data_IF_373633074997
#
_entry.id   IF_373633074997
#
_cell.length_a   1.000
_cell.length_b   1.000
_cell.length_c   1.000
_cell.angle_alpha   90.00
_cell.angle_beta   90.00
_cell.angle_gamma   90.00
#
_symmetry.space_group_name_H-M   'P 1'
#
loop_
_entity.id
_entity.type
_entity.pdbx_description
1 polymer ?
#
# COMPACT_ATOMS: atom_id res chain seq x y z
N UNK A 1 20.03 -17.67 -52.97
CA UNK A 1 18.45 -17.10 -52.98
C UNK A 1 18.23 -15.48 -52.36
N UNK A 2 18.11 -14.63 -53.31
CA UNK A 2 17.39 -13.53 -53.09
C UNK A 2 16.05 -13.74 -52.23
N UNK A 3 16.10 -12.20 -51.27
CA UNK A 3 15.10 -11.77 -50.42
C UNK A 3 13.87 -11.72 -51.45
N UNK A 4 13.71 -11.04 -52.70
CA UNK A 4 12.38 -11.09 -53.17
C UNK A 4 12.00 -12.03 -53.77
N UNK A 5 12.33 -13.34 -53.92
CA UNK A 5 11.87 -14.79 -53.68
C UNK A 5 10.82 -15.12 -52.69
N UNK A 6 11.57 -14.83 -51.68
CA UNK A 6 10.82 -15.10 -50.20
C UNK A 6 9.62 -14.07 -50.09
N UNK A 7 9.53 -13.01 -50.72
CA UNK A 7 9.03 -12.00 -50.23
C UNK A 7 7.69 -12.35 -51.79
N UNK A 8 7.70 -12.91 -52.80
CA UNK A 8 6.80 -13.53 -53.90
C UNK A 8 6.19 -14.78 -53.13
N UNK A 9 6.71 -15.51 -52.61
CA UNK A 9 6.45 -16.19 -52.01
C UNK A 9 5.33 -16.39 -51.17
N UNK A 10 5.62 -15.14 -49.93
CA UNK A 10 4.71 -14.46 -48.96
C UNK A 10 3.40 -14.02 -49.78
N UNK A 11 3.66 -13.19 -50.83
CA UNK A 11 2.25 -12.90 -51.64
C UNK A 11 1.76 -13.67 -51.98
N UNK A 12 1.88 -14.97 -52.26
CA UNK A 12 1.45 -16.32 -52.99
C UNK A 12 0.66 -16.83 -52.24
N UNK A 13 0.78 -16.71 -50.54
CA UNK A 13 -0.01 -17.20 -49.40
C UNK A 13 -1.82 -16.33 -49.29
N UNK A 14 -1.35 -14.63 -49.12
CA UNK A 14 -2.05 -13.87 -49.23
C UNK A 14 -3.62 -13.81 -50.46
N UNK A 15 -3.33 -14.59 -51.14
CA UNK A 15 -4.55 -14.29 -52.62
C UNK A 15 -5.70 -15.34 -52.32
N UNK A 16 -5.74 -16.10 -51.19
CA UNK A 16 -7.15 -17.05 -51.19
C UNK A 16 -7.86 -15.87 -50.70
N UNK A 17 -9.26 -15.58 -50.80
CA UNK A 17 -10.48 -15.61 -49.87
C UNK A 17 -10.55 -16.65 -48.63
N UNK A 18 -10.87 -16.03 -47.51
CA UNK A 18 -10.88 -17.18 -46.71
C UNK A 18 -12.74 -17.57 -47.36
N UNK A 19 -12.78 -18.85 -47.49
CA UNK A 19 -13.59 -19.29 -47.53
C UNK A 19 -14.52 -19.09 -46.14
N UNK A 20 -15.86 -19.07 -46.19
CA UNK A 20 -16.62 -18.30 -44.83
C UNK A 20 -16.14 -19.59 -43.79
N UNK A 21 -15.54 -19.00 -43.26
CA UNK A 21 -15.25 -19.80 -41.89
C UNK A 21 -16.41 -19.56 -41.07
N UNK A 22 -17.13 -21.22 -41.32
CA UNK A 22 -18.81 -21.50 -40.48
C UNK A 22 -18.22 -20.34 -39.09
N UNK A 23 -19.11 -19.70 -38.51
CA UNK A 23 -18.42 -19.00 -37.42
C UNK A 23 -19.38 -20.13 -36.40
N UNK A 24 -18.29 -20.46 -36.06
CA UNK A 24 -17.80 -21.88 -34.63
C UNK A 24 -18.76 -21.19 -33.84
N UNK A 25 -20.09 -21.54 -33.60
CA UNK A 25 -21.20 -21.13 -32.54
C UNK A 25 -19.85 -21.19 -31.42
N UNK A 26 -19.64 -20.02 -30.66
CA UNK A 26 -18.46 -20.39 -29.55
C UNK A 26 -19.56 -20.97 -28.32
N UNK A 27 -19.45 -22.46 -27.80
CA UNK A 27 -20.80 -23.13 -27.07
C UNK A 27 -21.33 -21.87 -26.06
N UNK A 28 -22.87 -21.59 -26.02
CA UNK A 28 -23.13 -21.04 -25.18
C UNK A 28 -23.27 -21.09 -23.81
N UNK A 29 -22.36 -20.19 -22.72
CA UNK A 29 -22.03 -20.34 -21.71
C UNK A 29 -23.19 -21.25 -20.69
N UNK A 30 -22.35 -22.44 -20.11
CA UNK A 30 -23.33 -23.68 -19.71
C UNK A 30 -23.46 -23.07 -17.97
N UNK A 31 -24.87 -23.01 -17.79
CA UNK A 31 -24.76 -22.89 -16.27
C UNK A 31 -24.12 -23.96 -15.58
N UNK A 32 -23.85 -23.86 -14.60
CA UNK A 32 -23.38 -24.95 -13.37
C UNK A 32 -24.13 -25.60 -12.64
N UNK A 33 -24.44 -26.90 -12.49
CA UNK A 33 -25.36 -27.50 -11.33
C UNK A 33 -24.70 -27.10 -10.11
N UNK A 34 -26.12 -27.16 -9.44
CA UNK A 34 -26.35 -26.41 -7.83
C UNK A 34 -24.89 -27.17 -7.34
N UNK A 35 -24.07 -27.07 -6.15
CA UNK A 35 -23.51 -28.22 -5.46
C UNK A 35 -24.50 -29.16 -4.81
N UNK A 36 -24.59 -30.37 -4.07
CA UNK A 36 -25.12 -31.21 -3.61
C UNK A 36 -24.45 -30.64 -1.88
N UNK A 37 -24.16 -30.01 -1.36
CA UNK A 37 -23.66 -29.21 -0.40
C UNK A 37 -24.12 -27.52 0.25
N UNK A 38 -25.43 -27.55 -0.79
CA UNK A 38 -26.12 -26.31 -0.55
C UNK A 38 -26.69 -25.90 0.91
N UNK A 39 -27.52 -26.91 1.25
CA UNK A 39 -28.04 -27.02 2.43
C UNK A 39 -27.46 -27.08 3.66
N UNK A 40 -26.55 -27.69 3.49
CA UNK A 40 -25.41 -27.76 4.60
C UNK A 40 -25.12 -26.27 4.89
N UNK A 41 -24.53 -25.71 3.79
CA UNK A 41 -23.63 -24.44 3.64
C UNK A 41 -24.67 -23.17 4.18
N UNK A 42 -26.15 -23.72 3.52
CA UNK A 42 -27.38 -22.61 4.80
C UNK A 42 -27.55 -22.51 5.89
N UNK A 43 -27.16 -24.01 6.38
CA UNK A 43 -27.84 -24.06 7.97
C UNK A 43 -26.65 -23.84 8.65
N UNK A 44 -25.16 -23.30 8.22
CA UNK A 44 -24.33 -23.02 8.23
C UNK A 44 -24.41 -20.83 8.57
N UNK A 45 -25.16 -20.57 7.97
CA UNK A 45 -26.16 -18.97 8.00
C UNK A 45 -25.53 -18.51 6.71
N UNK A 46 -25.13 -19.13 5.51
CA UNK A 46 -25.17 -18.52 4.49
C UNK A 46 -25.97 -18.72 3.82
N UNK A 47 -25.92 -17.07 2.68
CA UNK A 47 -27.08 -17.78 1.62
C UNK A 47 -26.63 -17.44 0.46
N UNK A 48 -27.58 -17.72 -0.17
CA UNK A 48 -27.42 -18.31 -2.00
C UNK A 48 -28.21 -17.41 -2.36
N UNK A 49 -27.53 -16.97 -3.71
CA UNK A 49 -27.56 -15.55 -4.96
C UNK A 49 -27.16 -16.36 -6.06
N UNK A 50 -28.31 -16.58 -6.79
CA UNK A 50 -28.59 -17.18 -7.95
C UNK A 50 -28.49 -16.15 -9.58
N UNK A 51 -27.40 -16.46 -10.20
CA UNK A 51 -27.59 -15.13 -10.99
C UNK A 51 -27.53 -16.17 -12.53
N UNK A 52 -27.56 -15.40 -13.34
CA UNK A 52 -27.26 -16.21 -15.14
C UNK A 52 -26.19 -17.14 -14.98
N UNK A 53 -25.36 -16.65 -14.34
CA UNK A 53 -23.70 -17.75 -14.60
C UNK A 53 -23.60 -19.00 -13.55
N UNK A 54 -24.49 -18.94 -12.63
CA UNK A 54 -24.55 -20.30 -11.50
C UNK A 54 -25.05 -19.78 -10.38
N UNK A 55 -24.73 -20.21 -9.40
CA UNK A 55 -25.02 -19.93 -7.63
C UNK A 55 -23.19 -19.00 -6.97
N UNK A 56 -23.83 -18.19 -6.04
CA UNK A 56 -22.80 -17.71 -4.88
C UNK A 56 -23.27 -18.06 -3.40
N UNK A 57 -22.09 -18.40 -3.02
CA UNK A 57 -22.90 -17.84 -1.48
C UNK A 57 -22.26 -16.58 -0.99
N UNK A 58 -23.24 -15.95 -0.02
CA UNK A 58 -23.03 -14.86 0.54
C UNK A 58 -23.38 -14.65 2.31
N UNK A 59 -22.36 -14.08 2.65
CA UNK A 59 -22.54 -13.81 4.28
C UNK A 59 -23.03 -12.50 4.42
N UNK A 60 -23.74 -11.92 5.29
CA UNK A 60 -23.40 -10.35 5.44
C UNK A 60 -23.97 -9.84 7.06
N UNK A 61 -23.55 -8.95 7.20
CA UNK A 61 -23.28 -8.29 8.65
C UNK A 61 -23.28 -7.06 8.09
N UNK A 62 -24.32 -6.24 9.43
CA UNK A 62 -24.31 -5.20 9.85
C UNK A 62 -23.33 -4.73 11.31
N UNK A 63 -22.51 -3.91 10.76
CA UNK A 63 -22.15 -3.03 12.49
C UNK A 63 -22.39 -1.75 12.36
N UNK A 64 -23.02 -1.17 13.49
CA UNK A 64 -23.02 0.12 13.67
C UNK A 64 -22.10 1.03 13.94
N UNK A 65 -22.09 2.62 13.26
CA UNK A 65 -20.72 3.30 13.63
C UNK A 65 -20.61 2.73 14.66
N UNK A 66 -21.19 2.92 16.35
CA UNK A 66 -20.34 2.67 16.96
C UNK A 66 -19.74 1.90 17.81
N UNK A 67 -19.74 0.65 16.90
CA UNK A 67 -18.97 -0.64 16.92
C UNK A 67 -16.88 -0.29 17.26
N UNK A 68 -17.32 -0.76 18.29
CA UNK A 68 -15.70 -0.73 18.76
C UNK A 68 -14.50 -1.80 18.02
N UNK A 69 -13.91 -1.74 17.70
CA UNK A 69 -12.67 -2.54 16.71
C UNK A 69 -11.22 -2.03 17.30
N UNK A 70 -10.87 -2.66 17.98
CA UNK A 70 -9.20 -2.12 19.11
C UNK A 70 -9.91 -1.10 19.35
N UNK A 71 -8.31 -0.19 19.56
CA UNK A 71 -8.95 1.46 19.92
C UNK A 71 -9.80 2.73 19.62
N UNK A 72 -10.23 1.99 18.46
CA UNK A 72 -11.35 2.99 17.62
C UNK A 72 -12.74 2.39 17.31
N UNK A 73 -13.65 3.16 17.24
CA UNK A 73 -15.09 3.06 16.50
C UNK A 73 -15.26 2.90 15.16
N UNK A 74 -15.95 2.41 14.72
CA UNK A 74 -16.14 2.47 13.20
C UNK A 74 -16.22 3.87 12.46
N UNK A 75 -16.92 5.02 13.61
CA UNK A 75 -17.32 5.91 13.43
C UNK A 75 -16.11 7.30 13.00
N UNK A 76 -15.43 6.43 13.45
CA UNK A 76 -13.97 7.41 13.45
C UNK A 76 -13.81 7.32 12.11
N UNK A 77 -13.97 6.53 11.12
CA UNK A 77 -13.74 7.15 9.79
C UNK A 77 -14.26 8.11 9.39
N UNK A 78 -15.54 8.55 9.51
CA UNK A 78 -16.07 10.05 9.14
C UNK A 78 -15.53 11.28 10.11
N UNK A 79 -15.04 11.08 11.09
CA UNK A 79 -14.44 11.81 11.99
C UNK A 79 -12.42 12.18 11.19
N UNK A 80 -11.68 10.70 10.54
CA UNK A 80 -10.69 10.99 9.49
C UNK A 80 -11.09 12.05 7.70
N UNK A 81 -12.43 11.56 7.68
CA UNK A 81 -12.89 12.08 6.28
C UNK A 81 -13.03 13.46 6.47
N UNK A 82 -13.59 14.16 7.77
CA UNK A 82 -13.88 15.50 7.61
C UNK A 82 -12.35 16.33 7.84
N UNK A 83 -11.35 15.74 8.49
CA UNK A 83 -10.19 16.17 8.68
C UNK A 83 -9.34 16.47 7.15
N UNK A 84 -9.72 15.39 6.38
CA UNK A 84 -9.73 15.58 4.64
C UNK A 84 -9.82 16.97 4.28
N UNK A 85 -11.20 16.89 4.40
CA UNK A 85 -12.17 17.71 3.85
C UNK A 85 -11.43 19.06 4.24
N UNK A 86 -11.10 19.13 5.65
CA UNK A 86 -10.23 20.72 6.58
C UNK A 86 -9.07 20.98 5.63
N UNK A 87 -8.40 20.02 5.24
CA UNK A 87 -6.94 20.31 4.66
C UNK A 87 -6.67 21.28 3.93
N UNK A 88 -6.11 21.93 4.06
CA UNK A 88 -5.43 23.20 3.45
C UNK A 88 -4.72 22.30 2.37
N UNK A 89 -4.46 21.23 1.52
CA UNK A 89 -2.96 20.84 1.10
C UNK A 89 -3.40 19.33 0.67
N UNK A 90 -2.93 18.77 -0.40
CA UNK A 90 -3.12 18.07 -1.22
C UNK A 90 -2.56 16.62 -1.09
N UNK A 91 -3.46 15.45 -0.76
CA UNK A 91 -2.31 13.98 0.01
C UNK A 91 -2.93 12.79 -1.03
N UNK A 92 -2.49 11.91 -1.03
CA UNK A 92 -2.98 10.59 -1.76
C UNK A 92 -3.99 9.69 -0.82
N UNK A 93 -3.87 10.03 0.51
CA UNK A 93 -4.42 9.59 1.31
C UNK A 93 -5.90 10.32 1.20
N UNK A 94 -6.20 11.39 1.28
CA UNK A 94 -7.27 12.47 1.31
C UNK A 94 -8.60 11.55 0.79
N UNK A 95 -9.33 11.70 1.11
CA UNK A 95 -11.37 11.35 0.58
C UNK A 95 -11.86 11.77 1.14
N UNK A 96 -12.54 12.90 0.04
CA UNK A 96 -13.99 13.08 0.42
C UNK A 96 -15.25 12.30 1.13
N UNK A 97 -16.36 13.30 1.20
CA UNK A 97 -16.69 13.04 2.43
C UNK A 97 -18.13 12.07 1.19
N UNK A 98 -18.33 12.50 0.35
CA UNK A 98 -18.88 12.11 -0.91
C UNK A 98 -18.86 11.18 -2.08
N UNK A 99 -17.33 10.98 -1.84
CA UNK A 99 -16.42 9.40 -2.32
C UNK A 99 -17.19 8.10 -2.55
N UNK A 100 -17.75 7.50 -2.83
CA UNK A 100 -18.23 5.82 -2.64
C UNK A 100 -16.71 5.49 -2.34
N UNK A 101 -16.60 5.08 -0.83
CA UNK A 101 -15.99 3.97 -0.29
C UNK A 101 -16.21 2.45 -0.62
N UNK A 102 -14.87 1.48 -1.05
CA UNK A 102 -15.27 0.27 -0.66
C UNK A 102 -14.01 -0.37 0.03
N UNK A 103 -13.78 -0.53 1.15
CA UNK A 103 -13.21 -1.83 1.95
C UNK A 103 -12.87 -3.29 1.36
N UNK A 104 -12.35 -3.50 0.80
CA UNK A 104 -11.78 -4.75 0.16
C UNK A 104 -10.77 -6.02 0.39
N UNK A 105 -10.92 -6.96 0.71
CA UNK A 105 -10.08 -8.42 1.12
C UNK A 105 -10.22 -8.94 0.19
N UNK A 106 -9.60 -10.02 -0.27
CA UNK A 106 -9.81 -11.24 -0.96
C UNK A 106 -9.13 -13.12 -0.41
N UNK A 107 -9.32 -13.91 -0.27
CA UNK A 107 -8.91 -14.90 0.36
C UNK A 107 -8.66 -16.01 -1.29
N UNK A 108 -7.68 -16.68 -1.48
CA UNK A 108 -7.00 -17.07 -2.88
C UNK A 108 -6.86 -18.78 -2.55
N UNK A 109 -7.47 -19.27 -3.18
CA UNK A 109 -6.53 -20.67 -3.48
C UNK A 109 -4.84 -21.42 -3.42
N UNK A 110 -4.47 -20.06 -3.44
CA UNK A 110 -2.47 -19.75 -3.44
C UNK A 110 -2.23 -18.56 -3.97
N UNK A 111 -1.12 -18.73 -4.16
CA UNK A 111 -0.11 -17.54 -3.66
C UNK A 111 -0.32 -16.10 -5.24
N UNK A 112 0.09 -17.07 -6.27
CA UNK A 112 0.17 -15.97 -7.40
C UNK A 112 -0.02 -17.39 -8.63
N UNK A 113 -0.59 -16.90 -9.99
CA UNK A 113 -0.45 -17.62 -11.21
C UNK A 113 -2.16 -17.90 -11.60
N UNK A 114 -2.02 -18.09 -12.81
CA UNK A 114 -3.31 -18.51 -13.43
C UNK A 114 -4.50 -19.49 -12.89
N UNK A 115 -3.57 -20.49 -12.24
CA UNK A 115 -4.37 -21.79 -11.94
C UNK A 115 -4.83 -20.98 -10.23
N UNK A 116 -4.46 -20.05 -10.00
CA UNK A 116 -4.92 -19.62 -8.18
C UNK A 116 -6.48 -18.99 -8.30
N UNK A 117 -7.48 -18.85 -7.89
CA UNK A 117 -8.54 -18.94 -7.48
C UNK A 117 -8.49 -18.12 -6.64
N UNK A 118 -9.47 -16.88 -7.15
CA UNK A 118 -10.43 -16.08 -5.65
C UNK A 118 -11.35 -16.60 -5.19
N UNK A 119 -11.66 -17.12 -3.92
CA UNK A 119 -12.88 -18.06 -3.39
C UNK A 119 -13.66 -16.97 -2.57
N UNK A 120 -13.20 -16.15 -1.77
CA UNK A 120 -13.59 -14.70 -1.17
C UNK A 120 -13.53 -13.54 -1.42
N UNK A 121 -14.46 -13.14 -2.07
CA UNK A 121 -14.47 -11.70 -2.26
C UNK A 121 -14.97 -10.77 -0.59
N UNK A 122 -14.35 -10.54 -0.10
CA UNK A 122 -14.58 -9.55 1.23
C UNK A 122 -14.86 -7.97 1.12
N UNK A 123 -16.11 -7.61 1.16
CA UNK A 123 -16.53 -5.96 1.17
C UNK A 123 -17.18 -5.16 2.42
N UNK A 124 -17.19 -4.18 2.28
CA UNK A 124 -17.18 -3.31 3.66
C UNK A 124 -17.74 -1.98 3.14
N UNK A 125 -18.82 -1.31 3.06
CA UNK A 125 -19.70 -0.34 2.21
C UNK A 125 -20.29 0.63 3.51
N UNK A 126 -20.20 1.63 3.21
CA UNK A 126 -20.93 2.65 4.63
C UNK A 126 -22.22 2.91 3.95
N UNK A 127 -23.08 2.38 4.44
CA UNK A 127 -25.03 2.09 4.78
C UNK A 127 -25.29 3.92 5.60
N UNK A 128 -26.87 4.26 5.31
CA UNK A 128 -26.93 5.01 6.21
C UNK A 128 -26.75 5.50 7.27
N UNK A 129 -26.75 4.04 8.08
CA UNK A 129 -26.74 4.17 9.94
C UNK A 129 -25.94 2.65 10.22
N UNK A 130 -25.10 2.28 9.39
CA UNK A 130 -23.89 1.34 9.47
C UNK A 130 -23.22 0.97 8.27
N UNK A 131 -21.67 -0.23 8.70
CA UNK A 131 -21.36 -0.59 8.02
C UNK A 131 -21.56 -1.79 7.65
N UNK A 132 -21.87 -2.24 6.39
CA UNK A 132 -22.18 -3.24 5.85
C UNK A 132 -21.24 -4.18 5.46
N UNK A 133 -20.69 -5.29 6.22
CA UNK A 133 -20.30 -6.26 5.85
C UNK A 133 -20.91 -7.30 4.74
N UNK A 134 -19.87 -7.54 3.30
CA UNK A 134 -20.56 -8.40 2.42
C UNK A 134 -19.54 -8.94 1.74
N UNK A 135 -19.67 -10.59 2.38
CA UNK A 135 -18.27 -11.46 1.62
C UNK A 135 -19.17 -12.10 0.76
N UNK A 136 -18.79 -12.49 -0.12
CA UNK A 136 -18.83 -13.36 -1.14
C UNK A 136 -18.08 -15.05 -1.53
N UNK A 137 -18.74 -15.64 -1.38
CA UNK A 137 -17.91 -16.79 -1.50
C UNK A 137 -18.13 -18.01 -2.25
N UNK A 138 -17.18 -18.22 -3.18
CA UNK A 138 -17.59 -19.04 -4.54
C UNK A 138 -17.65 -20.59 -4.29
N UNK A 139 -18.92 -21.02 -4.88
CA UNK A 139 -19.56 -22.74 -4.51
C UNK A 139 -18.66 -23.59 -4.96
N UNK A 140 -17.71 -23.46 -5.92
CA UNK A 140 -16.75 -24.28 -6.54
C UNK A 140 -16.34 -23.78 -7.94
N UNK A 141 -15.04 -24.04 -8.58
CA UNK A 141 -14.51 -23.09 -9.70
C UNK A 141 -15.49 -23.30 -10.99
N UNK A 142 -16.21 -24.22 -10.94
CA UNK A 142 -17.27 -23.88 -12.25
C UNK A 142 -18.56 -22.77 -12.32
N UNK A 143 -18.23 -21.91 -11.00
CA UNK A 143 -19.04 -20.84 -10.02
C UNK A 143 -18.26 -19.79 -10.84
N UNK A 144 -17.28 -19.21 -11.27
CA UNK A 144 -16.37 -18.59 -10.64
C UNK A 144 -16.67 -16.90 -11.47
N UNK A 145 -17.77 -17.57 -12.63
CA UNK A 145 -18.73 -16.35 -13.53
C UNK A 145 -19.47 -15.91 -12.71
N UNK A 146 -20.48 -16.51 -12.08
CA UNK A 146 -21.56 -15.88 -10.85
C UNK A 146 -20.78 -15.24 -9.87
N UNK A 147 -19.71 -15.54 -8.93
CA UNK A 147 -18.96 -15.22 -8.24
C UNK A 147 -18.94 -13.62 -8.73
N UNK A 148 -17.52 -13.63 -9.32
CA UNK A 148 -17.26 -12.09 -10.15
C UNK A 148 -18.03 -11.28 -10.57
N UNK A 149 -19.14 -11.66 -11.14
CA UNK A 149 -20.38 -10.89 -11.48
C UNK A 149 -21.20 -10.67 -10.65
N UNK A 150 -21.74 -11.35 -9.46
CA UNK A 150 -22.19 -10.58 -8.23
C UNK A 150 -21.54 -9.96 -7.30
N UNK A 151 -20.17 -9.58 -7.65
CA UNK A 151 -19.36 -8.53 -6.97
C UNK A 151 -19.34 -6.47 -7.56
N UNK A 152 -20.57 -7.14 -8.59
CA UNK A 152 -20.96 -5.47 -8.94
C UNK A 152 -19.84 -4.82 -9.20
N UNK A 153 -18.76 -5.12 -9.13
CA UNK A 153 -17.58 -4.33 -9.62
C UNK A 153 -17.40 -3.73 -10.90
N UNK A 154 -18.04 -4.43 -11.77
CA UNK A 154 -18.24 -3.92 -13.08
C UNK A 154 -19.36 -2.84 -13.25
N UNK A 155 -19.84 -2.56 -12.06
CA UNK A 155 -21.22 -1.49 -12.44
C UNK A 155 -20.72 0.18 -12.03
N UNK A 156 -20.02 -0.26 -10.83
CA UNK A 156 -19.67 1.66 -10.54
C UNK A 156 -18.20 1.90 -9.98
N UNK A 157 -18.09 2.87 -10.21
CA UNK A 157 -16.58 2.85 -9.78
C UNK A 157 -16.52 3.84 -8.10
N UNK A 158 -15.39 3.09 -7.59
CA UNK A 158 -15.29 3.66 -6.07
C UNK A 158 -13.71 4.06 -5.61
N UNK A 159 -13.65 4.26 -4.66
CA UNK A 159 -12.22 4.35 -3.81
C UNK A 159 -12.20 3.19 -2.98
N UNK A 160 -11.51 2.01 -3.58
CA UNK A 160 -11.13 0.84 -3.05
C UNK A 160 -9.85 1.15 -1.99
N UNK A 161 -10.53 0.61 -0.77
CA UNK A 161 -9.28 0.59 -0.01
C UNK A 161 -8.83 -0.88 0.66
N UNK A 162 -7.50 -1.35 0.93
CA UNK A 162 -6.97 -2.17 1.02
C UNK A 162 -6.06 -2.21 2.06
N UNK A 163 -5.37 -3.62 2.04
CA UNK A 163 -4.02 -3.83 2.85
C UNK A 163 -3.05 -5.32 1.88
N UNK A 164 -2.33 -3.80 0.85
CA UNK A 164 -1.18 -4.77 -0.13
C UNK A 164 -1.86 -5.08 -0.76
N UNK A 165 -3.29 -4.68 -1.11
CA UNK A 165 -4.35 -5.04 -2.11
C UNK A 165 -4.01 -4.83 -3.47
N UNK A 166 -3.12 -3.33 -3.95
CA UNK A 166 -2.54 -2.84 -5.09
C UNK A 166 -1.37 -4.18 -5.68
N UNK A 167 -0.72 -4.77 -5.22
CA UNK A 167 0.41 -5.63 -5.27
C UNK A 167 -0.43 -7.12 -5.45
N UNK A 168 -1.16 -7.31 -4.91
CA UNK A 168 -1.82 -8.91 -4.35
C UNK A 168 -3.29 -9.01 -5.28
N UNK A 169 -4.23 -8.18 -4.39
CA UNK A 169 -5.69 -8.70 -4.38
C UNK A 169 -6.62 -8.14 -5.40
N UNK A 170 -6.06 -6.88 -6.15
CA UNK A 170 -6.22 -6.45 -7.56
C UNK A 170 -6.22 -7.08 -8.35
N UNK A 171 -4.57 -6.79 -8.89
CA UNK A 171 -4.05 -7.65 -9.92
C UNK A 171 -4.75 -8.87 -10.36
N UNK A 172 -4.72 -9.66 -9.47
CA UNK A 172 -5.50 -10.99 -9.29
C UNK A 172 -7.06 -10.82 -9.81
N UNK A 173 -8.12 -9.96 -9.45
CA UNK A 173 -8.96 -9.80 -9.52
C UNK A 173 -8.85 -9.61 -11.00
N UNK A 174 -8.14 -8.81 -11.71
CA UNK A 174 -8.06 -8.39 -12.96
C UNK A 174 -7.88 -9.26 -14.03
N UNK A 175 -7.20 -10.10 -13.69
CA UNK A 175 -6.31 -11.68 -14.00
C UNK A 175 -7.84 -12.35 -13.93
N UNK A 176 -8.61 -12.69 -13.15
CA UNK A 176 -9.84 -13.62 -13.43
C UNK A 176 -10.96 -13.06 -14.25
N UNK A 177 -10.91 -11.74 -14.53
CA UNK A 177 -11.83 -10.74 -14.82
C UNK A 177 -11.63 -10.99 -16.57
N UNK A 178 -10.64 -10.89 -16.66
CA UNK A 178 -9.99 -11.19 -17.93
C UNK A 178 -9.84 -12.52 -18.46
N UNK A 179 -9.84 -13.74 -17.80
CA UNK A 179 -10.32 -14.94 -18.32
C UNK A 179 -11.73 -14.86 -18.53
N UNK A 180 -12.66 -14.00 -18.05
CA UNK A 180 -14.18 -14.55 -18.00
C UNK A 180 -14.35 -13.28 -19.34
N UNK A 181 -13.34 -12.64 -19.61
CA UNK A 181 -13.95 -11.45 -20.64
C UNK A 181 -14.87 -11.39 -21.87
N UNK A 182 -15.28 -12.87 -21.78
CA UNK A 182 -16.10 -13.26 -23.15
C UNK A 182 -17.59 -13.17 -22.74
N UNK A 183 -17.60 -13.22 -21.14
CA UNK A 183 -18.75 -14.04 -20.68
C UNK A 183 -19.54 -12.63 -19.97
N UNK A 184 -18.35 -12.03 -19.01
CA UNK A 184 -19.34 -11.21 -18.30
C UNK A 184 -19.06 -9.81 -18.53
N UNK A 185 -19.00 -8.58 -18.45
CA UNK A 185 -18.86 -7.16 -18.62
C UNK A 185 -17.83 -6.76 -18.10
N UNK A 186 -16.68 -5.59 -18.59
CA UNK A 186 -15.77 -4.88 -18.44
C UNK A 186 -16.05 -4.86 -16.92
N UNK A 187 -14.63 -4.98 -16.18
CA UNK A 187 -14.39 -3.93 -14.93
C UNK A 187 -14.01 -2.85 -15.05
N UNK A 188 -14.40 -2.12 -14.59
CA UNK A 188 -14.44 -0.41 -14.18
C UNK A 188 -13.15 -0.49 -13.40
N UNK A 189 -12.23 0.78 -13.61
CA UNK A 189 -11.42 1.31 -13.20
C UNK A 189 -11.84 1.80 -11.44
N UNK A 190 -10.61 1.42 -10.98
CA UNK A 190 -11.17 2.11 -9.41
C UNK A 190 -9.59 2.89 -8.76
N UNK A 191 -10.10 3.88 -8.55
CA UNK A 191 -9.06 4.40 -7.49
C UNK A 191 -9.49 3.19 -6.46
N UNK A 192 -7.14 3.71 -5.69
CA UNK A 192 -7.18 2.47 -5.17
C UNK A 192 -6.39 3.15 -3.62
N UNK A 193 -6.52 3.56 -2.86
CA UNK A 193 -6.15 3.50 -1.58
C UNK A 193 -5.32 2.09 -0.56
N UNK A 194 -4.00 2.18 -0.68
CA UNK A 194 -3.60 0.85 0.16
C UNK A 194 -2.29 1.06 1.27
N UNK A 195 -3.16 0.46 2.34
CA UNK A 195 -2.57 0.85 3.78
C UNK A 195 -1.36 0.12 4.13
N UNK A 196 -0.86 -0.71 3.29
CA UNK A 196 0.19 -1.14 3.25
C UNK A 196 1.61 -0.37 3.06
N UNK A 197 0.87 0.75 2.08
CA UNK A 197 1.98 1.94 1.66
C UNK A 197 1.89 2.95 2.77
N UNK A 198 0.76 3.44 3.04
CA UNK A 198 1.46 4.24 4.64
C UNK A 198 1.94 3.32 5.51
N UNK A 199 1.26 2.31 5.86
CA UNK A 199 2.10 1.79 6.99
C UNK A 199 3.49 1.93 6.71
N UNK A 200 4.01 1.69 5.80
CA UNK A 200 5.45 1.77 5.19
C UNK A 200 6.16 3.65 5.50
N UNK A 201 5.32 4.22 5.15
CA UNK A 201 5.54 5.50 4.80
C UNK A 201 5.36 6.46 6.64
N UNK A 202 4.44 5.21 7.48
CA UNK A 202 4.47 5.71 9.23
C UNK A 202 5.42 5.43 9.78
N UNK A 203 5.57 3.84 9.68
CA UNK A 203 6.32 2.99 10.79
C UNK A 203 7.67 1.93 10.22
N UNK A 204 8.08 2.49 9.39
CA UNK A 204 9.99 2.08 8.65
C UNK A 204 10.42 2.20 9.88
N UNK A 205 11.31 1.29 10.44
CA UNK A 205 12.21 1.16 10.99
C UNK A 205 11.71 1.67 12.62
N UNK A 206 10.28 1.48 12.86
CA UNK A 206 9.46 1.62 13.89
C UNK A 206 9.38 0.49 14.19
N UNK A 207 8.48 -0.69 13.20
CA UNK A 207 8.24 -1.66 13.41
C UNK A 207 8.68 -2.88 12.86
N UNK A 208 8.87 -4.10 13.46
CA UNK A 208 9.62 -5.32 13.19
C UNK A 208 9.33 -5.49 11.63
N UNK A 209 7.56 -5.62 11.93
CA UNK A 209 6.77 -6.47 10.80
C UNK A 209 5.59 -5.56 10.45
N UNK A 210 5.30 -5.20 8.88
CA UNK A 210 4.07 -4.73 9.02
C UNK A 210 3.19 -5.68 8.25
N UNK A 211 2.79 -6.50 9.07
CA UNK A 211 1.28 -7.21 8.66
C UNK A 211 0.45 -6.88 9.35
N UNK A 212 -0.67 -7.24 8.58
CA UNK A 212 -2.06 -6.17 8.95
C UNK A 212 -2.17 -6.35 10.74
N UNK A 213 -1.82 -8.09 11.18
CA UNK A 213 -1.96 -8.68 12.80
C UNK A 213 -1.13 -7.70 13.31
N UNK A 214 0.30 -7.31 12.63
CA UNK A 214 0.89 -7.04 13.33
C UNK A 214 0.45 -5.09 13.90
N UNK A 215 -0.05 -4.75 13.07
CA UNK A 215 -0.65 -3.51 12.86
C UNK A 215 -1.14 -2.87 13.86
N UNK A 216 -2.29 -4.48 13.69
CA UNK A 216 -3.33 -4.14 14.46
C UNK A 216 -3.01 -4.38 15.89
N UNK A 217 -2.42 -5.13 16.63
CA UNK A 217 -1.82 -4.98 17.88
C UNK A 217 -1.33 -4.36 18.34
N UNK A 218 -0.05 -3.58 17.73
CA UNK A 218 1.06 -2.76 17.83
C UNK A 218 0.07 -0.97 17.67
N UNK A 219 -0.40 -1.00 17.29
CA UNK A 219 -1.22 -0.05 16.72
C UNK A 219 -2.71 0.85 16.84
N UNK A 220 -3.39 -0.58 16.44
CA UNK A 220 -4.54 0.08 16.83
C UNK A 220 -5.54 -0.82 18.15
N UNK A 221 -4.78 -1.43 18.79
CA UNK A 221 -4.87 -2.07 20.12
C UNK A 221 -5.97 -3.18 20.18
N UNK A 222 -5.55 -4.33 18.38
CA UNK A 222 -6.99 -5.17 18.55
C UNK A 222 -6.15 -6.63 19.02
N UNK A 223 -6.30 -7.45 19.54
CA UNK A 223 -5.84 -8.87 19.28
C UNK A 223 -6.71 -9.72 18.70
N UNK A 224 -6.57 -10.38 17.77
CA UNK A 224 -7.54 -11.89 17.47
C UNK A 224 -7.28 -13.02 18.42
N UNK A 225 -8.79 -13.34 18.98
CA UNK A 225 -9.01 -14.47 19.40
C UNK A 225 -8.95 -15.94 18.94
N UNK A 226 -8.92 -16.42 18.77
CA UNK A 226 -9.08 -17.94 17.69
C UNK A 226 -8.99 -18.14 16.45
N UNK A 227 -8.16 -16.84 15.94
CA UNK A 227 -7.93 -16.69 14.35
C UNK A 227 -7.50 -17.84 14.13
N UNK A 228 -7.21 -18.17 12.37
CA UNK A 228 -6.46 -19.12 12.24
C UNK A 228 -5.65 -19.13 11.30
N UNK A 229 -4.39 -19.34 10.99
CA UNK A 229 -3.57 -18.73 10.19
C UNK A 229 -3.86 -18.53 8.52
N UNK A 230 -3.38 -18.00 7.94
CA UNK A 230 -4.10 -17.27 6.50
C UNK A 230 -3.63 -17.92 5.74
N UNK A 231 -2.48 -18.72 5.95
CA UNK A 231 -1.72 -19.45 4.96
C UNK A 231 -2.73 -21.28 4.70
N UNK A 232 -3.49 -21.44 5.67
CA UNK A 232 -4.44 -22.02 5.82
C UNK A 232 -5.55 -22.13 4.94
N UNK A 233 -6.26 -21.06 4.60
CA UNK A 233 -7.47 -20.67 3.69
C UNK A 233 -7.95 -21.43 2.80
N UNK A 234 -6.60 -21.52 1.76
CA UNK A 234 -6.80 -21.93 0.80
C UNK A 234 -7.20 -24.00 1.04
N UNK A 235 -7.07 -24.30 1.92
CA UNK A 235 -7.41 -25.77 2.46
C UNK A 235 -8.24 -25.78 2.64
N UNK A 236 -8.42 -25.08 3.63
CA UNK A 236 -10.05 -25.14 4.20
C UNK A 236 -11.39 -24.74 3.34
N UNK A 237 -10.68 -24.18 2.40
CA UNK A 237 -11.92 -23.71 1.31
C UNK A 237 -11.80 -25.07 0.74
N UNK A 238 -11.17 -25.88 -0.06
CA UNK A 238 -11.31 -26.89 -0.64
C UNK A 238 -11.62 -28.31 0.15
N UNK A 239 -11.23 -28.19 1.19
CA UNK A 239 -12.24 -29.17 2.04
C UNK A 239 -13.09 -29.01 2.19
N UNK A 240 -13.89 -27.99 2.68
CA UNK A 240 -15.36 -27.75 2.49
C UNK A 240 -15.98 -27.66 1.22
N UNK A 241 -15.89 -27.32 0.04
CA UNK A 241 -16.04 -27.62 -0.79
C UNK A 241 -16.29 -29.61 -1.30
N UNK A 242 -15.01 -29.90 -0.72
CA UNK A 242 -15.71 -31.38 -0.96
C UNK A 242 -16.41 -32.21 -0.33
N UNK A 243 -16.18 -31.70 1.04
CA UNK A 243 -16.65 -32.51 2.23
C UNK A 243 -18.04 -32.15 2.47
N UNK A 244 -18.36 -30.96 1.74
CA UNK A 244 -19.67 -30.24 2.37
C UNK A 244 -19.71 -29.36 3.66
N UNK A 245 -19.14 -29.85 4.57
CA UNK A 245 -18.75 -29.26 6.10
C UNK A 245 -18.20 -27.64 5.80
N UNK A 246 -18.82 -26.78 6.34
CA UNK A 246 -18.01 -25.47 6.47
C UNK A 246 -17.90 -24.87 7.86
N UNK A 247 -17.42 -25.87 8.45
CA UNK A 247 -17.38 -25.84 10.02
C UNK A 247 -15.82 -24.67 10.21
N UNK A 248 -14.94 -25.08 9.03
CA UNK A 248 -13.37 -24.47 9.22
C UNK A 248 -13.88 -22.79 8.52
N UNK A 249 -14.42 -23.25 7.15
CA UNK A 249 -15.09 -21.99 6.92
C UNK A 249 -14.88 -20.79 6.76
N UNK A 250 -16.16 -20.82 8.23
CA UNK A 250 -17.00 -19.75 8.47
C UNK A 250 -15.74 -18.96 9.62
N UNK A 251 -14.40 -20.14 10.05
CA UNK A 251 -13.30 -19.00 10.68
C UNK A 251 -12.35 -18.66 9.70
N UNK A 252 -12.58 -18.46 8.08
CA UNK A 252 -11.85 -17.79 7.22
C UNK A 252 -12.38 -16.66 6.82
N UNK A 253 -13.91 -16.67 7.04
CA UNK A 253 -15.31 -15.51 6.79
C UNK A 253 -14.38 -14.51 7.95
N UNK A 254 -14.70 -15.28 9.28
CA UNK A 254 -14.13 -14.48 10.55
C UNK A 254 -12.95 -13.56 10.49
N UNK A 255 -11.71 -14.28 9.82
CA UNK A 255 -10.29 -13.77 9.46
C UNK A 255 -10.55 -12.65 8.33
N UNK A 256 -11.02 -12.29 7.53
CA UNK A 256 -11.43 -11.61 6.49
C UNK A 256 -12.34 -10.49 6.58
N UNK A 257 -13.20 -10.84 7.83
CA UNK A 257 -14.17 -9.56 8.87
C UNK A 257 -13.03 -9.13 9.60
N UNK A 258 -12.31 -9.49 10.22
CA UNK A 258 -11.27 -8.68 11.04
C UNK A 258 -10.24 -7.91 9.92
N UNK A 259 -9.82 -8.36 9.00
CA UNK A 259 -9.07 -7.63 7.95
C UNK A 259 -9.90 -6.67 7.94
N UNK A 260 -10.93 -6.84 7.24
CA UNK A 260 -11.72 -5.23 7.15
C UNK A 260 -12.31 -4.22 7.61
N UNK A 261 -12.47 -4.83 9.31
CA UNK A 261 -13.11 -4.21 10.24
C UNK A 261 -11.42 -3.11 10.93
N UNK A 262 -10.60 -3.93 10.59
CA UNK A 262 -9.10 -3.58 10.89
C UNK A 262 -8.69 -2.32 9.69
N UNK A 263 -9.14 -2.34 7.82
CA UNK A 263 -8.99 -1.43 7.18
C UNK A 263 -9.68 0.07 7.70
N UNK A 264 -10.74 0.25 7.94
CA UNK A 264 -11.32 1.41 8.53
C UNK A 264 -10.91 1.70 9.64
N UNK A 265 -10.34 0.94 10.86
CA UNK A 265 -9.79 1.50 11.95
C UNK A 265 -8.15 2.54 11.85
N UNK A 266 -7.67 1.69 11.16
CA UNK A 266 -6.37 1.47 10.28
C UNK A 266 -6.09 3.12 9.40
N UNK A 267 -7.44 2.89 8.51
CA UNK A 267 -6.87 4.66 8.25
C UNK A 267 -7.78 6.00 8.86
N UNK A 268 -8.51 5.60 9.43
CA UNK A 268 -8.73 6.36 10.54
C UNK A 268 -7.47 6.94 11.14
N UNK A 269 -6.75 5.96 11.80
CA UNK A 269 -5.72 5.80 12.95
C UNK A 269 -4.56 6.65 12.05
N UNK A 270 -4.13 6.56 11.15
CA UNK A 270 -2.88 6.68 10.04
C UNK A 270 -3.31 8.53 9.73
N UNK A 271 -4.52 8.94 9.85
CA UNK A 271 -5.35 10.07 9.36
C UNK A 271 -5.04 10.86 10.37
N UNK A 272 -5.32 10.31 11.57
CA UNK A 272 -5.11 11.09 13.31
C UNK A 272 -3.89 11.46 13.45
N UNK A 273 -2.94 10.15 13.19
CA UNK A 273 -1.10 10.56 13.07
C UNK A 273 -0.93 11.75 11.92
N UNK A 274 -1.45 11.55 10.92
CA UNK A 274 -0.76 12.88 9.80
C UNK A 274 -1.22 14.61 10.59
N UNK A 275 -2.53 14.60 11.37
CA UNK A 275 -2.74 15.53 11.62
C UNK A 275 -2.62 16.21 13.04
N UNK A 276 -2.80 15.06 13.62
CA UNK A 276 -2.97 15.07 15.57
C UNK A 276 -1.19 14.90 16.18
N UNK A 277 -0.98 16.02 16.58
CA UNK A 277 0.56 16.00 16.83
C UNK A 277 0.51 15.40 18.52
N UNK A 278 -0.12 14.93 18.95
CA UNK A 278 -0.37 14.86 20.52
C UNK A 278 -0.54 13.40 20.82
N UNK A 279 -1.19 12.89 20.13
CA UNK A 279 -0.22 10.95 20.41
C UNK A 279 0.51 10.87 20.33
N UNK A 280 0.93 10.06 21.59
CA UNK A 280 1.80 9.63 21.85
C UNK A 280 2.40 8.00 20.89
N UNK A 281 3.50 8.54 20.05
CA UNK A 281 4.11 7.83 18.98
C UNK A 281 5.66 8.45 19.38
N UNK A 282 6.69 7.26 18.58
CA UNK A 282 7.71 7.73 18.39
C UNK A 282 8.53 8.69 17.98
N UNK A 283 9.07 9.44 18.36
CA UNK A 283 10.01 10.42 17.39
C UNK A 283 10.51 9.70 15.98
N UNK A 284 10.68 8.44 15.51
CA UNK A 284 10.70 7.77 14.27
C UNK A 284 9.59 8.16 13.43
N UNK A 285 8.27 7.73 13.84
CA UNK A 285 7.06 8.02 13.64
C UNK A 285 6.81 9.20 12.95
N UNK A 286 7.13 10.22 13.64
CA UNK A 286 7.03 11.82 13.21
C UNK A 286 7.64 12.52 12.94
N UNK A 287 9.24 11.82 12.86
CA UNK A 287 10.31 11.96 11.55
C UNK A 287 9.75 11.27 10.01
N UNK A 288 9.20 10.39 10.25
CA UNK A 288 8.70 9.86 8.70
C UNK A 288 7.54 10.18 8.39
N UNK A 289 6.78 10.87 8.93
CA UNK A 289 5.56 11.40 8.64
C UNK A 289 6.22 13.07 8.05
N UNK A 290 6.82 13.43 8.81
CA UNK A 290 7.49 14.77 8.34
C UNK A 290 8.56 14.73 6.80
N UNK A 291 9.38 13.55 6.86
CA UNK A 291 10.06 13.21 5.92
C UNK A 291 8.80 12.66 4.77
N UNK A 292 7.26 11.89 5.00
CA UNK A 292 6.08 12.46 3.92
C UNK A 292 5.85 13.48 3.21
N UNK A 293 5.61 14.47 4.05
CA UNK A 293 5.04 15.70 3.57
C UNK A 293 6.32 16.42 2.69
N UNK A 294 7.45 16.50 3.42
CA UNK A 294 8.82 16.59 2.55
C UNK A 294 8.44 16.16 0.95
N UNK A 295 8.30 14.56 0.79
CA UNK A 295 8.32 13.94 -0.43
C UNK A 295 7.12 14.38 -1.12
N UNK A 296 6.17 14.96 -0.50
CA UNK A 296 5.00 15.43 -1.24
C UNK A 296 4.83 16.76 -1.76
N UNK A 297 5.78 17.86 -1.34
CA UNK A 297 6.28 18.82 -1.38
C UNK A 297 5.40 19.75 -0.82
N UNK A 298 4.80 19.27 0.87
CA UNK A 298 4.15 19.94 1.43
C UNK A 298 5.11 20.36 2.62
N UNK A 299 5.55 21.42 2.13
CA UNK A 299 6.40 21.76 3.14
C UNK A 299 6.58 22.41 4.28
N UNK A 300 5.63 22.95 4.25
CA UNK A 300 4.98 24.14 5.50
C UNK A 300 4.61 22.33 6.57
N UNK A 301 3.78 21.36 5.97
CA UNK A 301 3.73 20.36 7.43
C UNK A 301 4.60 19.63 7.94
N UNK A 302 5.41 19.71 6.76
CA UNK A 302 7.03 19.02 7.04
C UNK A 302 8.12 19.67 7.87
N UNK A 303 8.06 20.71 7.94
CA UNK A 303 8.85 21.65 8.65
C UNK A 303 8.27 21.42 10.00
N UNK A 304 7.32 22.46 10.20
CA UNK A 304 5.95 21.94 11.84
C UNK A 304 6.25 20.97 12.42
N UNK A 305 6.26 19.36 11.41
CA UNK A 305 6.42 17.98 11.93
C UNK A 305 7.52 18.12 12.86
N UNK A 306 8.46 18.26 11.79
CA UNK A 306 9.72 18.08 11.94
C UNK A 306 10.73 18.96 13.39
N UNK A 307 10.00 20.74 13.19
CA UNK A 307 10.58 20.84 14.68
C UNK A 307 10.10 20.34 15.47
N UNK A 308 8.62 20.16 15.68
CA UNK A 308 7.80 19.63 16.93
C UNK A 308 9.12 18.23 17.55
N UNK A 309 9.03 17.43 16.26
CA UNK A 309 10.18 16.38 16.96
C UNK A 309 11.54 17.18 17.22
N UNK A 310 12.15 17.62 16.69
CA UNK A 310 13.88 18.04 17.54
C UNK A 310 13.30 19.01 18.85
N UNK A 311 12.20 19.48 18.95
CA UNK A 311 11.91 20.25 20.21
C UNK A 311 11.53 19.46 21.43
N UNK A 312 10.89 18.41 21.32
CA UNK A 312 10.04 17.22 22.26
C UNK A 312 10.79 16.23 22.61
N UNK A 313 11.86 15.65 21.61
CA UNK A 313 12.43 14.45 21.89
C UNK A 313 14.32 14.70 22.01
N UNK A 314 14.56 13.91 22.75
CA UNK A 314 16.22 13.95 22.60
C UNK A 314 16.94 14.43 20.93
N UNK A 315 18.00 14.73 21.53
CA UNK A 315 19.06 14.49 20.19
C UNK A 315 19.46 13.20 19.33
N UNK A 316 19.12 12.13 20.15
CA UNK A 316 19.66 11.15 20.07
C UNK A 316 18.62 10.29 18.45
N UNK A 317 17.17 10.63 19.23
CA UNK A 317 15.68 9.91 18.69
C UNK A 317 15.63 11.00 17.62
N UNK A 318 16.00 12.40 17.74
CA UNK A 318 15.29 13.77 17.02
C UNK A 318 16.25 13.48 15.42
N UNK A 319 17.84 12.90 15.37
CA UNK A 319 18.92 12.83 14.49
C UNK A 319 18.21 12.74 13.00
N UNK A 320 17.66 11.40 12.65
CA UNK A 320 16.90 12.23 11.66
C UNK A 320 15.95 12.86 11.17
N UNK A 321 15.27 13.70 12.06
CA UNK A 321 14.02 14.78 11.82
C UNK A 321 15.19 15.99 11.68
N UNK A 322 16.64 16.21 12.47
CA UNK A 322 16.95 17.27 12.30
C UNK A 322 17.83 17.31 10.56
N UNK A 323 18.21 15.81 9.98
CA UNK A 323 18.58 15.79 8.87
C UNK A 323 17.62 16.74 8.15
N UNK A 324 16.19 15.81 8.30
CA UNK A 324 14.90 16.07 7.24
C UNK A 324 14.92 17.47 7.53
N UNK A 325 14.64 18.16 8.25
CA UNK A 325 14.56 19.87 8.48
C UNK A 325 15.24 20.39 7.66
N UNK A 326 16.72 20.03 7.64
CA UNK A 326 17.23 20.80 7.19
C UNK A 326 17.65 20.95 5.51
N UNK A 327 16.87 19.40 5.61
CA UNK A 327 16.77 19.43 3.88
C UNK A 327 15.66 20.58 3.11
N UNK A 328 14.62 20.41 4.17
CA UNK A 328 13.34 21.58 4.08
C UNK A 328 13.58 22.96 4.36
N UNK A 329 14.55 23.34 5.19
CA UNK A 329 15.29 24.50 5.63
C UNK A 329 15.91 24.89 4.19
N UNK A 330 17.02 24.20 3.34
CA UNK A 330 17.79 24.29 2.86
C UNK A 330 16.69 24.45 1.52
N UNK A 331 15.74 23.77 1.27
CA UNK A 331 15.02 24.11 -0.10
C UNK A 331 14.23 25.26 -0.06
N UNK A 332 13.67 26.12 0.80
CA UNK A 332 12.75 27.21 1.70
C UNK A 332 14.17 28.51 2.06
N UNK A 333 14.95 28.23 0.88
CA UNK A 333 16.44 29.27 1.46
C UNK A 333 16.47 29.37 2.40
N UNK A 334 15.85 29.23 3.77
CA UNK A 334 16.52 29.56 5.03
C UNK A 334 18.07 28.69 5.48
N UNK A 335 18.98 29.42 4.77
CA UNK A 335 20.13 28.58 5.08
C UNK A 335 20.76 28.81 6.18
N UNK A 336 20.58 29.17 7.16
CA UNK A 336 21.51 29.67 8.14
C UNK A 336 20.98 28.17 9.34
N UNK A 337 19.14 27.94 9.19
CA UNK A 337 18.44 27.45 10.10
C UNK A 337 18.82 25.78 9.33
N UNK A 338 19.16 25.80 7.90
CA UNK A 338 19.63 24.29 7.40
C UNK A 338 20.78 24.44 7.85
N UNK A 339 21.66 24.88 8.19
CA UNK A 339 23.39 24.67 8.37
C UNK A 339 23.46 24.33 9.73
N UNK A 340 22.78 24.96 10.90
CA UNK A 340 22.24 24.93 12.15
C UNK A 340 21.56 23.27 12.49
N UNK A 341 20.41 22.72 11.84
CA UNK A 341 20.13 21.61 11.52
C UNK A 341 20.95 20.33 11.03
N UNK A 342 21.51 20.67 9.89
CA UNK A 342 22.42 19.66 9.41
C UNK A 342 23.78 19.62 10.57
N UNK A 343 23.92 20.57 11.03
CA UNK A 343 25.25 20.31 12.31
C UNK A 343 24.46 19.54 13.28
N UNK A 344 23.36 19.55 14.00
CA UNK A 344 22.93 18.79 14.95
C UNK A 344 22.48 17.19 14.67
N UNK A 345 22.56 17.12 12.96
CA UNK A 345 22.35 15.88 12.60
C UNK A 345 23.58 14.63 12.92
N UNK A 346 24.33 15.51 12.71
CA UNK A 346 25.66 14.71 12.39
C UNK A 346 25.87 13.65 13.68
N UNK A 347 25.78 13.71 14.51
CA UNK A 347 25.89 12.75 15.58
C UNK A 347 25.11 11.59 15.67
N UNK A 348 24.17 11.95 15.55
CA UNK A 348 22.47 10.66 15.66
C UNK A 348 21.99 10.00 14.69
N UNK A 349 22.88 10.62 13.17
CA UNK A 349 22.57 9.79 11.79
C UNK A 349 23.57 8.43 11.64
N UNK A 350 22.93 7.70 10.63
CA UNK A 350 24.26 6.46 10.20
C UNK A 350 25.11 6.95 9.34
N UNK A 351 26.70 6.59 9.07
CA UNK A 351 27.43 7.15 8.58
C UNK A 351 26.94 6.79 7.03
N UNK A 352 25.52 6.86 6.09
CA UNK A 352 25.34 7.28 5.05
C UNK A 352 24.72 8.23 4.46
N UNK A 353 23.77 8.54 5.71
CA UNK A 353 23.25 10.16 5.94
C UNK A 353 23.93 10.73 6.57
N UNK A 354 25.17 10.40 7.29
CA UNK A 354 26.00 11.77 7.50
C UNK A 354 26.93 12.03 6.49
N UNK A 355 27.33 11.45 5.68
CA UNK A 355 28.17 11.74 4.38
C UNK A 355 27.17 12.60 3.56
N UNK A 356 26.13 12.75 3.99
CA UNK A 356 25.00 13.60 2.75
C UNK A 356 24.85 14.88 3.11
N UNK A 357 24.49 14.68 4.86
CA UNK A 357 25.22 15.48 5.74
C UNK A 357 26.11 16.87 5.53
N UNK A 358 27.47 16.22 5.94
CA UNK A 358 28.57 16.83 5.51
C UNK A 358 28.71 17.48 4.26
N UNK A 359 28.13 16.80 3.40
CA UNK A 359 28.57 17.28 1.73
C UNK A 359 27.49 18.26 1.77
N UNK A 360 25.97 18.87 2.34
CA UNK A 360 25.19 19.63 2.06
C UNK A 360 25.81 20.94 2.95
N UNK A 361 26.51 20.62 4.33
CA UNK A 361 27.50 21.40 4.78
C UNK A 361 28.22 22.27 3.88
N UNK A 362 29.08 21.46 3.49
CA UNK A 362 30.55 21.97 2.74
C UNK A 362 29.73 22.55 1.37
N UNK A 363 28.32 22.32 0.44
CA UNK A 363 27.94 23.06 -0.32
C UNK A 363 27.35 24.60 0.52
N UNK A 364 26.62 24.24 1.59
CA UNK A 364 26.17 25.94 2.22
C UNK A 364 27.44 26.68 2.16
N UNK A 365 28.17 26.26 2.70
CA UNK A 365 29.50 27.30 3.36
C UNK A 365 29.97 27.41 1.91
N UNK A 366 30.38 26.44 1.05
CA UNK A 366 30.91 27.14 -0.66
C UNK A 366 29.85 28.75 -0.81
N UNK A 367 28.92 28.32 -1.00
CA UNK A 367 28.32 28.94 -2.55
C UNK A 367 27.01 29.92 -1.51
N UNK A 368 26.28 29.58 -0.65
CA UNK A 368 25.74 30.83 0.40
C UNK A 368 26.56 31.78 1.03
N UNK A 369 27.43 30.89 2.40
CA UNK A 369 28.03 31.76 3.47
C UNK A 369 29.16 32.88 2.93
N UNK A 370 29.83 31.81 1.31
CA UNK A 370 31.44 32.08 1.30
C UNK A 370 32.06 32.16 1.99
N UNK A 371 32.05 30.89 2.97
CA UNK A 371 32.59 30.76 4.18
C UNK A 371 33.66 29.40 3.34
N UNK A 372 34.93 29.66 2.96
CA UNK A 372 35.35 28.64 2.38
C UNK A 372 36.38 28.03 3.38
N UNK A 373 37.10 28.21 4.73
CA UNK A 373 37.25 27.63 5.64
C UNK A 373 36.40 26.57 6.23
N UNK A 374 35.01 26.42 6.04
CA UNK A 374 33.81 25.98 7.11
C UNK A 374 33.80 24.73 5.57
N UNK A 375 33.62 25.23 4.88
CA UNK A 375 33.27 24.37 3.54
C UNK A 375 34.24 22.96 3.30
N UNK A 376 35.99 23.98 3.49
CA UNK A 376 36.92 22.86 3.25
C UNK A 376 36.70 22.22 4.34
N UNK A 377 36.49 22.69 5.94
CA UNK A 377 36.64 21.02 7.32
C UNK A 377 35.13 20.38 6.61
N UNK A 378 34.01 20.29 6.16
CA UNK A 378 33.36 19.35 6.11
C UNK A 378 33.79 18.38 5.11
N UNK A 379 34.37 19.16 3.78
CA UNK A 379 34.57 18.80 3.24
C UNK A 379 36.06 17.18 3.01
N UNK A 380 36.87 18.03 4.24
CA UNK A 380 37.53 16.82 5.26
C UNK A 380 37.04 15.61 6.09
N UNK A 381 36.47 16.67 6.75
CA UNK A 381 35.28 15.46 7.72
C UNK A 381 34.97 14.06 6.79
N UNK A 382 33.97 14.74 5.06
CA UNK A 382 33.74 13.02 4.43
C UNK A 382 34.09 12.38 4.07
N UNK A 383 35.41 12.68 3.40
CA UNK A 383 36.47 12.46 3.33
C UNK A 383 37.39 11.51 4.20
N UNK A 384 37.28 11.68 5.50
CA UNK A 384 37.98 11.13 6.79
C UNK A 384 36.56 9.73 7.20
N UNK A 385 35.32 10.07 7.44
CA UNK A 385 34.63 9.30 6.88
C UNK A 385 34.58 8.04 5.95
N UNK A 386 34.49 8.58 4.79
CA UNK A 386 35.11 6.95 3.61
C UNK A 386 35.90 6.95 3.83
N UNK A 387 37.14 7.11 4.28
CA UNK A 387 38.31 5.95 4.42
C UNK A 387 37.74 5.35 5.53
N UNK A 388 37.71 5.76 6.70
CA UNK A 388 37.76 5.06 8.04
C UNK A 388 36.31 4.21 8.09
N UNK A 389 35.32 4.17 7.22
CA UNK A 389 34.32 3.46 7.65
C UNK A 389 34.33 2.25 6.65
N UNK A 390 34.82 1.03 7.27
CA UNK A 390 34.87 -0.58 7.23
C UNK A 390 34.19 -0.98 6.18
N UNK A 391 32.71 -0.86 6.45
CA UNK A 391 31.23 -1.79 6.02
C UNK A 391 31.43 -1.25 4.15
N UNK A 392 31.77 -0.20 3.81
CA UNK A 392 31.76 0.20 2.67
C UNK A 392 32.46 -0.60 1.55
N UNK A 393 32.07 -0.97 0.61
CA UNK A 393 32.97 -1.96 -0.29
C UNK A 393 33.67 -0.60 -1.21
N UNK A 394 35.32 -1.16 -1.87
CA UNK A 394 35.96 -0.25 -1.99
C UNK A 394 35.62 0.26 -3.13
N UNK A 395 34.66 -0.22 -4.32
CA UNK A 395 34.40 0.67 -5.55
C UNK A 395 34.12 1.56 -5.20
N UNK A 396 32.88 1.73 -4.35
CA UNK A 396 31.71 2.43 -3.64
C UNK A 396 32.29 3.89 -3.25
N UNK A 397 33.30 3.20 -2.19
CA UNK A 397 34.49 3.88 -1.48
C UNK A 397 35.32 5.22 -2.62
N UNK A 398 35.71 4.70 -3.24
CA UNK A 398 36.46 5.04 -4.39
C UNK A 398 35.90 6.25 -5.26
N UNK A 399 35.03 6.03 -5.70
CA UNK A 399 33.68 6.93 -6.45
C UNK A 399 33.46 8.24 -5.44
N UNK A 400 32.95 7.76 -4.34
CA UNK A 400 33.05 9.19 -3.57
C UNK A 400 34.26 9.88 -3.16
N UNK A 401 35.08 9.67 -2.71
CA UNK A 401 36.46 9.69 -2.78
C UNK A 401 37.10 10.91 -3.83
N UNK A 402 36.45 10.34 -5.14
CA UNK A 402 37.16 10.81 -6.22
C UNK A 402 36.12 12.10 -6.20
N UNK A 403 34.87 11.93 -6.04
CA UNK A 403 34.11 13.29 -5.80
C UNK A 403 34.24 14.44 -4.75
N UNK A 404 34.70 14.13 -3.46
CA UNK A 404 35.10 14.79 -2.84
C UNK A 404 36.30 15.60 -3.10
N UNK A 405 37.48 14.66 -3.14
CA UNK A 405 38.88 15.20 -3.43
C UNK A 405 39.09 16.15 -4.86
N UNK A 406 37.73 16.13 -5.59
CA UNK A 406 37.67 17.11 -6.69
C UNK A 406 36.66 18.45 -5.86
N UNK A 407 36.21 18.01 -4.83
CA UNK A 407 35.61 19.56 -3.99
C UNK A 407 36.73 20.40 -3.18
N UNK A 408 37.76 19.27 -2.58
CA UNK A 408 38.59 19.54 -1.61
C UNK A 408 39.67 20.62 -2.58
N UNK A 409 40.07 20.23 -4.08
CA UNK A 409 41.11 20.64 -4.48
C UNK A 409 40.70 22.17 -5.04
N UNK A 410 38.75 21.82 -5.56
CA UNK A 410 38.27 23.48 -6.08
C UNK A 410 38.49 23.86 -5.14
N UNK A 411 38.22 24.07 -3.49
CA UNK A 411 38.03 24.75 -2.52
C UNK A 411 39.84 25.19 -1.83
N UNK A 412 40.40 25.06 -2.16
CA UNK A 412 42.05 24.76 -1.62
C UNK A 412 42.14 25.72 -2.96
N UNK A 413 42.00 26.04 -3.87
CA UNK A 413 42.29 27.19 -4.96
C UNK A 413 41.45 28.32 -4.87
N UNK A 414 40.42 28.36 -3.72
CA UNK A 414 39.74 29.24 -3.79
C UNK A 414 40.07 30.23 -2.47
N UNK A 415 40.96 30.04 -1.39
CA UNK A 415 41.71 30.68 -0.26
C UNK A 415 42.35 32.20 -0.69
#
# INVERSE_FOLDING_TARGET
MSYENKILQMKKMLGKKPMSAKKVEEPAFQKPARPSYTEQWKQAGLTVVENDFGIVFKRQVSYPFSYQHGHYQLQSFFEALKKWQDAEFDHPYALDMEESVLFFDTETTGLKGVGTHIFLLGFLEVAEESFILTQYIMADPAHEAAFLFESKLWQKSATVITYNGKSFDWPQLETRWTLHQKTLPKLRSQRQIDLLHSSKRLWKNDMERLKLKSVEEEKLGFSRKGDIPGHLAPIIYLDAVKSGIPDALIKVLHHNEWDLLSLITLYSHSTYLLFEQDHEESAKTFTNIGKWYGDLRESTQSVRILEKVTSKFDALEAGHAQYYLALQHKKNKRYSEAIDSFVASLHFVEARTKLHALEQLAILYEHQMKDYEQALYYTQEGIRLIRNNGQWRAEQKQKWEISWEKRLHRLGNKK
#
